data_IF_233461688766
#
_entry.id   IF_233461688766
#
_cell.length_a   1.000
_cell.length_b   1.000
_cell.length_c   1.000
_cell.angle_alpha   90.00
_cell.angle_beta   90.00
_cell.angle_gamma   90.00
#
_symmetry.space_group_name_H-M   'P 1'
#
loop_
_entity.id
_entity.type
_entity.pdbx_description
1 polymer ?
#
# COMPACT_ATOMS: atom_id res chain seq x y z
N UNK A 1 12.95 9.39 39.25
CA UNK A 1 11.99 9.10 37.79
C UNK A 1 11.78 8.23 37.62
N UNK A 2 10.49 7.55 37.93
CA UNK A 2 10.16 5.96 37.38
C UNK A 2 10.03 5.98 35.35
N UNK A 3 10.87 5.48 35.61
CA UNK A 3 10.60 4.61 33.61
C UNK A 3 9.60 4.16 33.75
N UNK A 4 8.78 4.38 33.15
CA UNK A 4 7.08 3.74 32.64
C UNK A 4 7.62 2.90 31.80
N UNK A 5 7.21 1.08 32.12
CA UNK A 5 7.50 0.46 31.59
C UNK A 5 6.83 0.57 29.93
N UNK A 6 7.26 0.98 28.93
CA UNK A 6 6.97 0.66 27.63
C UNK A 6 6.53 -0.28 27.60
N UNK A 7 4.93 -0.57 27.19
CA UNK A 7 4.37 -1.78 26.68
C UNK A 7 4.64 -1.78 24.73
N UNK A 8 5.12 -2.35 24.54
CA UNK A 8 5.51 -2.60 22.90
C UNK A 8 4.21 -3.58 22.62
N UNK A 9 3.70 -4.53 23.37
CA UNK A 9 2.06 -4.80 22.75
C UNK A 9 1.13 -3.80 22.28
N UNK A 10 0.78 -2.65 23.57
CA UNK A 10 -0.15 -1.86 23.29
C UNK A 10 0.52 -1.20 22.33
N UNK A 11 1.52 -0.58 21.65
CA UNK A 11 2.09 -0.12 20.60
C UNK A 11 1.89 -0.75 19.42
N UNK A 12 1.95 -2.63 19.50
CA UNK A 12 1.55 -3.16 18.16
C UNK A 12 0.46 -3.30 18.07
N UNK A 13 -0.63 -3.74 18.83
CA UNK A 13 -2.38 -3.42 19.19
C UNK A 13 -2.82 -2.20 18.30
N UNK A 14 -2.51 -1.07 18.67
CA UNK A 14 -2.48 0.18 18.26
C UNK A 14 -2.03 0.36 16.69
N UNK A 15 -0.75 -0.22 16.22
CA UNK A 15 -0.16 0.08 15.23
C UNK A 15 -0.91 -1.21 14.11
N UNK A 16 -1.21 -2.18 14.67
CA UNK A 16 -2.52 -3.23 13.51
C UNK A 16 -3.53 -2.94 13.44
N UNK A 17 -4.39 -2.03 13.92
CA UNK A 17 -5.66 -1.12 13.93
C UNK A 17 -5.56 -0.02 12.86
N UNK A 18 -4.29 0.84 13.35
CA UNK A 18 -3.68 1.81 12.58
C UNK A 18 -3.38 1.22 11.21
N UNK A 19 -2.28 0.20 11.16
CA UNK A 19 -2.13 -0.31 9.64
C UNK A 19 -3.44 -0.75 8.25
N UNK A 20 -4.36 -1.55 9.48
CA UNK A 20 -5.74 -1.77 8.39
C UNK A 20 -6.25 -0.17 7.90
N UNK A 21 -6.90 -0.06 8.86
CA UNK A 21 -7.44 1.27 8.43
C UNK A 21 -6.83 2.37 7.19
N UNK A 22 -5.66 2.63 7.96
CA UNK A 22 -4.39 3.34 6.90
C UNK A 22 -4.35 2.36 5.52
N UNK A 23 -4.78 0.96 5.02
CA UNK A 23 -4.69 0.07 3.99
C UNK A 23 -5.81 0.80 3.34
N UNK A 24 -6.90 0.92 3.95
CA UNK A 24 -8.27 1.01 3.70
C UNK A 24 -8.89 2.25 3.03
N UNK A 25 -7.88 3.57 3.54
CA UNK A 25 -8.36 4.64 3.70
C UNK A 25 -7.41 5.18 1.91
N UNK A 26 -6.01 4.11 1.87
CA UNK A 26 -4.80 4.20 0.89
C UNK A 26 -5.46 3.94 -0.60
N UNK A 27 -6.50 3.12 -0.21
CA UNK A 27 -7.23 2.08 -1.52
C UNK A 27 -8.27 3.12 -1.91
N UNK A 28 -8.92 3.67 -1.18
CA UNK A 28 -10.03 4.72 -1.33
C UNK A 28 -9.36 6.10 -2.04
N UNK A 29 -8.48 6.37 -1.50
CA UNK A 29 -7.72 7.89 -2.07
C UNK A 29 -7.17 7.52 -3.05
N UNK A 30 -6.60 5.99 -3.85
CA UNK A 30 -5.76 5.57 -4.92
C UNK A 30 -6.86 5.53 -6.20
N UNK A 31 -8.05 5.09 -5.39
CA UNK A 31 -9.55 4.93 -6.53
C UNK A 31 -9.82 6.82 -7.04
N UNK A 32 -9.92 7.08 -5.95
CA UNK A 32 -10.28 8.93 -6.10
C UNK A 32 -9.05 9.77 -6.87
N UNK A 33 -7.78 9.30 -6.83
CA UNK A 33 -6.80 9.97 -7.31
C UNK A 33 -7.07 9.09 -9.20
N UNK A 34 -6.91 8.30 -9.13
CA UNK A 34 -7.24 7.34 -11.06
C UNK A 34 -8.58 7.96 -11.65
N UNK A 35 -9.55 8.39 -10.54
CA UNK A 35 -10.95 8.72 -10.95
C UNK A 35 -10.25 10.05 -11.72
N UNK A 36 -9.83 10.96 -11.09
CA UNK A 36 -9.30 12.39 -11.38
C UNK A 36 -8.70 12.37 -12.16
N UNK A 37 -7.21 11.68 -12.57
CA UNK A 37 -6.37 11.28 -13.60
C UNK A 37 -7.03 10.97 -14.90
N UNK A 38 -8.04 10.59 -14.99
CA UNK A 38 -8.82 9.60 -15.86
C UNK A 38 -9.96 10.67 -16.70
N UNK A 39 -9.96 11.91 -15.30
CA UNK A 39 -10.70 12.40 -16.19
C UNK A 39 -10.36 13.99 -16.47
N UNK A 40 -9.47 14.24 -15.96
CA UNK A 40 -8.07 15.12 -16.58
C UNK A 40 -7.00 14.57 -18.20
N UNK A 41 -6.98 13.96 -18.47
CA UNK A 41 -6.85 13.26 -19.16
C UNK A 41 -7.87 12.84 -20.61
N UNK A 42 -8.98 12.98 -20.17
CA UNK A 42 -10.26 12.46 -21.12
C UNK A 42 -10.38 13.91 -21.69
N UNK A 43 -10.59 14.67 -20.46
CA UNK A 43 -10.28 16.79 -21.47
C UNK A 43 -9.46 17.02 -22.06
N UNK A 44 -8.32 16.06 -21.94
CA UNK A 44 -7.36 16.08 -22.86
C UNK A 44 -7.40 15.58 -24.13
N UNK A 45 -7.72 15.00 -23.79
CA UNK A 45 -8.42 13.93 -25.54
C UNK A 45 -9.05 14.60 -26.46
N UNK A 46 -10.05 15.42 -25.82
CA UNK A 46 -10.67 16.03 -26.76
C UNK A 46 -10.37 17.08 -27.75
N UNK A 47 -8.88 16.73 -28.13
CA UNK A 47 -8.37 17.88 -29.07
C UNK A 47 -7.27 17.08 -30.37
N UNK A 48 -7.65 15.78 -30.14
CA UNK A 48 -7.63 14.77 -31.37
C UNK A 48 -8.16 13.47 -31.68
N UNK A 49 -9.11 13.37 -33.03
CA UNK A 49 -9.17 12.12 -32.90
C UNK A 49 -8.55 11.12 -33.26
N UNK A 50 -7.85 10.27 -32.70
CA UNK A 50 -8.02 8.54 -33.00
C UNK A 50 -7.40 7.71 -31.83
N UNK A 51 -8.13 6.98 -31.48
CA UNK A 51 -7.37 5.58 -30.38
C UNK A 51 -8.99 5.46 -30.32
N UNK A 52 -9.69 4.62 -30.99
CA UNK A 52 -10.78 3.84 -30.45
C UNK A 52 -10.34 2.36 -30.27
N UNK A 53 -10.51 1.68 -29.36
CA UNK A 53 -10.44 0.22 -29.19
C UNK A 53 -9.12 -0.30 -28.00
N UNK A 54 -9.06 0.23 -26.72
CA UNK A 54 -9.07 -1.33 -26.07
C UNK A 54 -9.53 -1.25 -24.78
N UNK A 55 -10.76 -1.70 -24.95
CA UNK A 55 -11.80 -1.93 -23.27
C UNK A 55 -11.98 -3.26 -23.37
N UNK A 56 -11.75 -3.67 -22.31
CA UNK A 56 -11.39 -5.41 -22.20
C UNK A 56 -10.68 -6.33 -22.75
N UNK A 57 -9.29 -6.27 -22.10
CA UNK A 57 -8.82 -7.92 -21.82
C UNK A 57 -7.65 -7.12 -21.32
N UNK A 58 -7.79 -7.99 -20.02
CA UNK A 58 -6.25 -7.27 -18.99
C UNK A 58 -5.60 -8.20 -19.75
N UNK A 59 -4.63 -8.35 -20.14
CA UNK A 59 -3.31 -8.92 -20.19
C UNK A 59 -2.97 -9.63 -18.78
N UNK A 60 -3.07 -10.89 -19.21
CA UNK A 60 -2.43 -11.56 -18.27
C UNK A 60 -0.76 -11.78 -17.96
N UNK A 61 -0.37 -10.70 -18.24
CA UNK A 61 1.08 -10.14 -18.25
C UNK A 61 1.00 -9.45 -17.50
N UNK A 62 0.07 -7.96 -16.70
CA UNK A 62 -0.09 -7.10 -15.75
C UNK A 62 -0.51 -6.86 -14.65
N UNK A 63 -0.71 -8.30 -14.04
CA UNK A 63 -1.20 -8.48 -12.41
C UNK A 63 -0.28 -8.07 -11.76
N UNK A 64 -1.24 -7.17 -10.37
CA UNK A 64 -0.52 -6.25 -9.57
C UNK A 64 0.00 -7.27 -8.85
N UNK A 65 0.91 -6.21 -8.21
CA UNK A 65 2.27 -7.34 -7.23
C UNK A 65 1.86 -8.15 -5.91
N UNK A 66 1.05 -7.61 -5.29
CA UNK A 66 -0.07 -8.19 -4.42
C UNK A 66 -0.62 -9.93 -5.41
N UNK A 67 -1.59 -9.97 -6.39
CA UNK A 67 -2.05 -10.81 -6.95
C UNK A 67 -0.93 -11.62 -7.05
N UNK A 68 0.27 -11.33 -7.65
CA UNK A 68 1.26 -12.35 -8.17
C UNK A 68 2.23 -12.81 -6.64
N UNK A 69 2.12 -11.96 -5.81
CA UNK A 69 2.53 -12.63 -4.57
C UNK A 69 1.29 -13.74 -3.78
N UNK A 70 0.25 -13.47 -3.72
CA UNK A 70 -0.43 -14.71 -3.51
C UNK A 70 -0.89 -15.68 -4.43
N UNK A 71 -0.58 -15.44 -5.48
CA UNK A 71 -0.23 -16.57 -7.08
C UNK A 71 1.40 -17.47 -5.99
N UNK A 72 2.14 -16.74 -6.06
CA UNK A 72 3.45 -17.65 -5.48
C UNK A 72 2.98 -18.03 -4.05
N UNK A 73 2.45 -17.62 -3.23
CA UNK A 73 2.55 -18.30 -1.81
C UNK A 73 0.96 -19.25 -1.59
N UNK A 74 0.20 -19.40 -2.90
CA UNK A 74 -0.61 -20.35 -3.15
C UNK A 74 0.00 -21.50 -3.96
N UNK A 75 0.97 -21.39 -4.93
CA UNK A 75 1.72 -22.89 -5.70
C UNK A 75 2.38 -22.90 -4.39
N UNK A 76 2.99 -22.04 -3.26
CA UNK A 76 4.27 -22.63 -2.48
C UNK A 76 2.99 -23.92 -1.36
N UNK A 77 2.07 -23.28 -1.09
CA UNK A 77 1.53 -23.73 0.43
C UNK A 77 0.34 -24.89 -0.39
N UNK A 78 -0.44 -24.50 -1.15
CA UNK A 78 -1.77 -25.18 -1.75
C UNK A 78 -1.12 -25.92 -3.17
N UNK A 79 -0.18 -25.95 -3.46
CA UNK A 79 0.38 -26.40 -4.97
C UNK A 79 -0.61 -26.64 -5.99
N UNK A 80 -1.34 -25.25 -6.05
CA UNK A 80 -2.21 -25.09 -7.45
C UNK A 80 -2.00 -23.40 -7.57
N UNK A 81 -2.90 -23.43 -9.09
CA UNK A 81 -3.09 -21.38 -9.18
C UNK A 81 -4.21 -21.24 -8.56
N UNK A 82 -4.52 -19.80 -8.43
CA UNK A 82 -5.32 -19.60 -8.12
C UNK A 82 -5.98 -19.27 -9.24
N UNK A 83 -7.69 -19.48 -9.27
CA UNK A 83 -8.60 -18.87 -10.31
C UNK A 83 -8.89 -17.61 -10.74
N UNK A 84 -9.65 -16.85 -11.34
CA UNK A 84 -9.95 -15.57 -11.92
C UNK A 84 -10.63 -14.80 -10.49
N UNK A 85 -11.64 -15.68 -10.03
CA UNK A 85 -12.08 -15.21 -8.78
C UNK A 85 -11.29 -15.20 -7.61
N UNK A 86 -10.52 -16.04 -7.42
CA UNK A 86 -9.46 -16.04 -6.01
C UNK A 86 -8.47 -14.99 -6.45
N UNK A 87 -7.86 -14.97 -7.15
CA UNK A 87 -6.81 -13.32 -7.67
C UNK A 87 -7.60 -12.55 -7.55
N UNK A 88 -8.84 -12.41 -7.42
CA UNK A 88 -9.51 -10.75 -7.57
C UNK A 88 -9.87 -10.57 -5.70
N UNK A 89 -9.56 -11.83 -5.36
CA UNK A 89 -9.81 -11.46 -3.69
C UNK A 89 -8.37 -11.41 -3.12
N UNK A 90 -7.71 -12.51 -3.38
CA UNK A 90 -6.33 -12.62 -2.70
C UNK A 90 -5.16 -11.50 -2.75
N UNK A 91 -5.80 -10.99 -3.97
CA UNK A 91 -4.93 -9.35 -4.41
C UNK A 91 -4.87 -8.68 -3.06
N UNK A 92 -6.51 -8.18 -3.22
CA UNK A 92 -6.49 -7.42 -1.89
C UNK A 92 -6.77 -8.12 0.23
N UNK A 93 -6.65 -9.20 -0.23
CA UNK A 93 -6.22 -9.53 0.82
C UNK A 93 -4.53 -9.72 1.32
N UNK A 94 -3.74 -10.12 0.87
CA UNK A 94 -2.43 -9.34 0.60
C UNK A 94 -1.81 -8.01 0.87
N UNK A 95 -2.69 -7.30 0.04
CA UNK A 95 -2.65 -5.52 0.29
C UNK A 95 -2.97 -5.54 1.87
N UNK A 96 -4.18 -5.84 2.56
CA UNK A 96 -4.37 -5.42 3.93
C UNK A 96 -3.91 -6.29 5.09
N UNK A 97 -3.39 -7.53 4.22
CA UNK A 97 -2.75 -8.06 5.27
C UNK A 97 -0.86 -7.90 5.64
N UNK A 98 -0.50 -7.44 4.47
CA UNK A 98 0.65 -6.69 3.98
C UNK A 98 0.90 -5.13 5.33
N UNK A 99 -0.02 -4.07 4.86
CA UNK A 99 -0.37 -3.30 5.54
C UNK A 99 -0.76 -3.01 7.18
N UNK A 100 -1.63 -4.07 7.43
CA UNK A 100 -1.54 -4.32 8.63
C UNK A 100 -0.25 -4.86 9.82
N UNK A 101 0.40 -5.92 9.17
CA UNK A 101 1.03 -6.06 9.68
C UNK A 101 2.65 -5.04 10.05
N UNK A 102 2.58 -4.33 8.93
CA UNK A 102 3.58 -3.30 9.21
C UNK A 102 2.99 -1.91 9.48
N UNK A 103 2.00 -2.14 9.81
CA UNK A 103 1.30 -0.70 10.88
C UNK A 103 1.50 -1.70 12.46
N UNK A 104 1.60 -2.58 12.23
CA UNK A 104 1.92 -3.25 13.85
C UNK A 104 3.28 -3.13 14.10
N UNK A 105 4.14 -3.14 13.23
CA UNK A 105 5.61 -3.19 13.21
C UNK A 105 6.41 -1.92 13.47
N UNK A 106 5.08 -0.71 12.99
CA UNK A 106 5.12 0.76 13.44
C UNK A 106 4.64 1.39 14.27
N UNK A 107 3.33 0.53 15.25
CA UNK A 107 3.26 0.65 16.12
C UNK A 107 4.07 0.26 17.93
N UNK A 108 4.62 -0.74 17.81
CA UNK A 108 5.56 -1.50 18.58
C UNK A 108 6.73 -0.54 18.11
N UNK A 109 7.75 -0.26 17.14
CA UNK A 109 8.66 0.53 17.32
C UNK A 109 8.18 2.23 17.95
N UNK A 110 7.20 2.83 17.33
CA UNK A 110 7.15 4.33 18.00
C UNK A 110 6.79 4.39 19.65
N UNK A 111 6.79 3.13 20.48
CA UNK A 111 6.96 3.33 21.73
C UNK A 111 8.39 3.99 22.00
N UNK A 112 9.49 3.13 21.74
CA UNK A 112 10.72 3.15 21.71
C UNK A 112 11.40 4.33 20.89
N UNK A 113 10.86 4.69 19.45
CA UNK A 113 11.63 5.69 18.39
C UNK A 113 10.75 6.31 18.13
N UNK A 114 10.54 7.91 19.58
CA UNK A 114 9.97 8.87 18.84
C UNK A 114 10.35 9.18 17.38
N UNK A 115 11.34 9.16 16.85
CA UNK A 115 11.60 9.56 15.83
C UNK A 115 10.98 9.49 14.40
N UNK A 116 9.99 8.41 14.42
CA UNK A 116 9.08 7.30 13.80
C UNK A 116 7.69 8.20 13.87
N UNK A 117 7.41 8.83 14.59
CA UNK A 117 6.35 9.17 14.57
C UNK A 117 6.44 10.93 14.03
N UNK A 118 7.77 11.69 13.83
CA UNK A 118 7.84 13.09 13.45
C UNK A 118 6.90 13.11 12.02
N UNK A 119 6.18 14.37 11.86
CA UNK A 119 5.66 14.36 10.80
C UNK A 119 3.97 13.91 10.39
N UNK A 120 3.63 13.42 11.68
CA UNK A 120 2.38 12.41 11.11
C UNK A 120 3.08 11.23 10.62
N UNK A 121 3.89 10.36 10.84
CA UNK A 121 4.05 9.19 10.45
C UNK A 121 4.27 9.63 8.52
N UNK A 122 4.59 10.80 8.11
CA UNK A 122 5.29 10.45 6.69
C UNK A 122 6.38 10.48 6.71
N UNK A 123 7.48 10.40 7.12
CA UNK A 123 8.45 9.65 6.64
C UNK A 123 8.42 8.02 6.55
N UNK A 124 7.76 7.36 7.87
CA UNK A 124 7.52 6.04 7.52
C UNK A 124 6.77 5.73 6.39
N UNK A 125 5.81 6.25 5.90
CA UNK A 125 4.81 6.44 4.72
C UNK A 125 5.62 5.99 3.62
N UNK A 126 6.95 7.11 3.61
CA UNK A 126 7.82 7.26 2.34
C UNK A 126 8.43 5.95 2.44
N UNK A 127 9.31 5.64 3.93
CA UNK A 127 10.16 4.27 3.50
C UNK A 127 9.51 3.47 3.27
N UNK A 128 8.10 3.32 3.36
CA UNK A 128 7.79 1.67 3.05
C UNK A 128 7.17 1.83 1.40
N UNK A 129 6.92 3.04 0.69
CA UNK A 129 6.76 3.26 -0.57
C UNK A 129 8.01 2.64 -1.08
N UNK A 130 9.62 3.31 -0.48
CA UNK A 130 10.67 2.97 -1.15
C UNK A 130 11.04 1.58 -1.00
N UNK A 131 10.79 0.86 -0.05
CA UNK A 131 11.37 -0.40 1.08
C UNK A 131 10.76 -1.43 -0.11
N UNK A 132 9.40 -1.08 0.10
CA UNK A 132 8.13 -1.93 -0.55
C UNK A 132 8.22 -1.81 -2.15
N UNK A 133 7.89 -0.89 -2.83
CA UNK A 133 7.43 -0.41 -3.85
C UNK A 133 8.41 -0.43 -4.81
N UNK A 134 9.75 0.29 -4.79
CA UNK A 134 11.26 0.78 -5.47
C UNK A 134 12.35 -0.51 -5.43
N UNK A 135 12.08 -1.14 -3.79
CA UNK A 135 12.93 -1.61 -4.03
C UNK A 135 12.61 -3.55 -4.16
N UNK A 136 11.71 -3.89 -2.96
CA UNK A 136 11.74 -5.37 -3.10
C UNK A 136 10.17 -5.92 -3.80
N UNK A 137 9.17 -5.19 -4.30
CA UNK A 137 8.67 -5.74 -5.50
C UNK A 137 9.27 -5.14 -6.78
N UNK A 138 10.15 -4.60 -7.59
CA UNK A 138 11.25 -5.01 -8.42
C UNK A 138 11.84 -6.17 -8.55
N UNK A 139 12.81 -6.04 -7.26
CA UNK A 139 13.73 -7.14 -7.14
C UNK A 139 12.97 -8.66 -6.65
N UNK A 140 11.82 -8.50 -6.44
CA UNK A 140 11.38 -10.23 -6.78
C UNK A 140 10.36 -10.04 -8.15
N UNK A 141 10.76 -9.48 -9.29
CA UNK A 141 9.97 -9.51 -10.27
C UNK A 141 8.31 -9.42 -10.18
N UNK A 142 7.58 -8.88 -9.12
CA UNK A 142 6.56 -8.60 -8.98
C UNK A 142 5.87 -7.43 -9.72
N UNK A 143 6.29 -6.09 -9.91
CA UNK A 143 5.93 -5.37 -10.63
C UNK A 143 5.64 -5.82 -11.71
N UNK A 144 4.98 -5.26 -13.16
CA UNK A 144 4.68 -5.37 -14.25
C UNK A 144 5.10 -3.88 -15.20
N UNK A 145 6.09 -3.07 -14.12
CA UNK A 145 6.55 -2.22 -15.16
C UNK A 145 8.30 -1.85 -14.09
N UNK A 146 8.99 -2.36 -14.82
CA UNK A 146 10.50 -1.47 -14.62
C UNK A 146 10.22 -0.07 -13.99
N UNK A 147 11.20 0.36 -12.98
CA UNK A 147 11.13 1.99 -12.52
C UNK A 147 11.18 2.50 -13.20
N UNK A 148 12.49 2.10 -14.20
CA UNK A 148 12.79 3.23 -15.79
C UNK A 148 11.44 2.90 -16.87
N UNK A 149 10.57 2.46 -16.62
CA UNK A 149 9.58 2.42 -17.58
C UNK A 149 7.89 3.00 -16.94
N UNK A 150 8.30 3.17 -15.55
CA UNK A 150 7.17 4.05 -15.13
C UNK A 150 7.61 5.28 -15.04
N UNK A 151 6.05 6.04 -15.47
CA UNK A 151 6.68 7.66 -15.42
C UNK A 151 6.49 8.27 -14.16
N UNK A 152 7.20 9.61 -14.18
CA UNK A 152 7.58 10.21 -13.03
C UNK A 152 6.25 10.55 -12.10
N UNK A 153 4.73 10.52 -12.89
CA UNK A 153 4.16 10.70 -12.20
C UNK A 153 3.09 9.96 -11.39
N UNK A 154 3.37 8.90 -12.07
CA UNK A 154 2.66 7.38 -10.78
C UNK A 154 3.70 7.25 -10.27
N UNK A 155 5.10 7.10 -9.87
CA UNK A 155 5.61 7.10 -8.61
C UNK A 155 5.23 8.62 -7.81
N UNK A 156 5.16 9.69 -8.39
CA UNK A 156 4.59 11.00 -7.27
C UNK A 156 3.59 10.56 -6.36
N UNK A 157 1.72 9.38 -7.64
CA UNK A 157 0.97 9.18 -6.99
C UNK A 157 1.06 8.45 -6.04
N UNK A 158 2.20 7.29 -6.33
CA UNK A 158 2.53 5.98 -5.39
C UNK A 158 2.79 6.05 -4.16
N UNK A 159 3.53 7.94 -3.84
CA UNK A 159 4.59 7.99 -2.88
C UNK A 159 3.12 9.00 -2.41
N UNK A 160 2.72 9.43 -2.60
CA UNK A 160 1.72 10.61 -2.30
C UNK A 160 0.41 9.11 -1.73
N UNK A 161 0.09 8.21 -2.01
CA UNK A 161 -0.83 7.18 -0.80
C UNK A 161 0.29 6.71 -0.15
N UNK A 162 1.29 6.54 0.00
CA UNK A 162 1.93 5.93 1.09
C UNK A 162 2.15 7.11 2.00
N UNK A 163 2.63 8.46 1.64
CA UNK A 163 1.95 9.44 2.86
C UNK A 163 0.43 9.64 3.19
N UNK A 164 -0.11 9.31 2.69
CA UNK A 164 -2.09 8.93 3.47
C UNK A 164 -1.75 7.65 4.34
N UNK A 165 -1.54 6.40 3.70
CA UNK A 165 -1.23 5.32 4.73
C UNK A 165 -0.28 6.24 6.00
N UNK A 166 0.88 6.43 5.46
CA UNK A 166 1.74 6.32 6.94
C UNK A 166 1.03 8.20 8.27
N UNK A 167 0.14 8.55 7.23
CA UNK A 167 -0.29 9.57 8.00
C UNK A 167 -1.51 8.85 9.01
N UNK A 168 -2.78 8.23 8.21
CA UNK A 168 -3.22 7.68 8.83
C UNK A 168 -3.28 6.67 9.71
N UNK A 169 -2.18 5.69 9.03
CA UNK A 169 -1.64 4.64 10.54
C UNK A 169 -1.53 5.74 12.01
N UNK A 170 -0.57 6.51 11.78
CA UNK A 170 0.05 7.35 13.20
C UNK A 170 -0.94 7.82 14.00
N UNK A 171 -1.98 8.53 13.26
CA UNK A 171 -3.28 9.35 13.80
C UNK A 171 -4.13 8.40 14.65
N UNK A 172 -4.50 7.04 13.74
CA UNK A 172 -5.32 5.94 14.78
C UNK A 172 -4.47 5.15 15.53
N UNK A 173 -3.41 4.59 15.46
CA UNK A 173 -2.50 4.54 16.29
C UNK A 173 -2.60 5.24 17.70
N UNK A 174 -2.20 6.84 17.49
CA UNK A 174 -2.11 7.33 18.54
C UNK A 174 -3.68 7.74 19.37
N UNK A 175 -4.41 7.31 18.90
CA UNK A 175 -6.00 7.21 19.20
C UNK A 175 -6.04 5.84 20.20
N UNK A 176 -6.19 5.07 19.06
CA UNK A 176 -6.42 3.55 19.79
C UNK A 176 -5.28 3.91 21.39
N UNK A 177 -3.77 3.91 21.28
CA UNK A 177 -2.99 4.20 22.20
C UNK A 177 -3.35 4.62 23.58
N UNK A 178 -3.75 5.60 23.07
CA UNK A 178 -4.41 6.11 24.17
C UNK A 178 -5.82 5.75 25.22
N UNK A 179 -6.29 4.93 24.43
CA UNK A 179 -7.82 3.78 25.34
C UNK A 179 -7.13 2.77 25.66
N UNK A 180 -5.13 2.17 25.54
CA UNK A 180 -4.91 0.76 26.01
C UNK A 180 -3.77 1.27 27.57
#
# INVERSE_FOLDING_TARGET
MARRRKSLWKGAVAGLAGGLVASWVMTEAQTGMEAIAKKLQQNRKSSSPDSEHKKNEQPEGSEDATVKTAKRLSHTFLHRSLNSNEKEKAGPIVHYAFGTLIGGIYGATAENVPQIKSGYGLPFGAAIFVGADEIAVPALGLSPKSFSETEPQEHAYALLSHFVYGATAEIVRRRVRAWL
#
